data_IF_132021978841
#
_entry.id   IF_132021978841
#
_cell.length_a   1.000
_cell.length_b   1.000
_cell.length_c   1.000
_cell.angle_alpha   90.00
_cell.angle_beta   90.00
_cell.angle_gamma   90.00
#
_symmetry.space_group_name_H-M   'P 1'
#
loop_
_entity.id
_entity.type
_entity.pdbx_description
1 polymer ?
#
# COMPACT_ATOMS: atom_id res chain seq x y z
N UNK A 1 17.05 13.87 12.24
CA UNK A 1 18.15 12.71 13.08
C UNK A 1 18.04 11.58 12.23
N UNK A 2 17.47 10.80 11.94
CA UNK A 2 17.68 9.62 10.73
C UNK A 2 18.70 9.69 9.76
N UNK A 3 19.38 10.85 9.37
CA UNK A 3 20.22 10.68 8.19
C UNK A 3 21.64 10.59 9.25
N UNK A 4 21.69 11.30 10.57
CA UNK A 4 23.10 11.33 11.18
C UNK A 4 23.07 10.35 12.02
N UNK A 5 21.83 9.43 12.61
CA UNK A 5 22.52 8.26 13.10
C UNK A 5 22.66 6.74 12.02
N UNK A 6 22.29 6.96 10.63
CA UNK A 6 23.15 6.37 9.42
C UNK A 6 24.31 6.62 9.60
N UNK A 7 24.62 7.77 9.30
CA UNK A 7 26.40 7.93 9.30
C UNK A 7 27.13 7.35 10.56
N UNK A 8 25.95 7.16 11.58
CA UNK A 8 26.95 6.64 12.85
C UNK A 8 26.85 5.33 12.78
N UNK A 9 26.06 4.67 12.34
CA UNK A 9 25.95 3.25 12.46
C UNK A 9 26.55 2.71 11.40
N UNK A 10 26.45 3.40 10.14
CA UNK A 10 27.56 2.94 8.83
C UNK A 10 29.37 2.67 9.84
N UNK A 11 29.35 3.81 10.19
CA UNK A 11 30.87 3.83 10.87
C UNK A 11 30.73 2.80 11.57
N UNK A 12 29.93 2.38 12.42
CA UNK A 12 30.35 1.08 13.70
C UNK A 12 30.26 -0.33 12.69
N UNK A 13 29.51 0.15 11.63
CA UNK A 13 29.26 -1.13 11.21
C UNK A 13 30.40 -1.95 10.03
N UNK A 14 30.70 -0.80 9.72
CA UNK A 14 32.25 -0.68 8.80
C UNK A 14 31.89 -1.18 7.21
N UNK A 15 30.49 0.15 6.97
CA UNK A 15 30.13 0.06 5.62
C UNK A 15 30.34 1.79 5.21
N UNK A 16 31.73 1.25 3.66
CA UNK A 16 31.82 2.41 3.38
C UNK A 16 31.11 2.94 2.31
N UNK A 17 30.13 2.48 1.57
CA UNK A 17 28.83 2.86 0.82
C UNK A 17 27.57 2.25 0.87
N UNK A 18 27.00 3.21 2.07
CA UNK A 18 25.93 3.48 2.27
C UNK A 18 24.53 3.00 0.97
N UNK A 19 24.32 3.97 -0.07
CA UNK A 19 23.87 3.79 -1.28
C UNK A 19 24.24 2.44 -1.77
N UNK A 20 24.69 1.64 -1.86
CA UNK A 20 25.32 0.53 -2.80
C UNK A 20 24.54 -0.62 -1.47
N UNK A 21 25.18 -0.54 -0.41
CA UNK A 21 24.55 -1.22 0.75
C UNK A 21 22.73 -1.11 0.20
N UNK A 22 22.05 -0.26 0.78
CA UNK A 22 20.77 0.28 0.59
C UNK A 22 20.21 -0.34 -0.74
N UNK A 23 20.48 -0.13 -1.70
CA UNK A 23 20.50 -0.34 -3.30
C UNK A 23 20.64 -2.62 -3.03
N UNK A 24 21.37 -3.00 -2.74
CA UNK A 24 21.30 -4.10 -2.65
C UNK A 24 20.56 -4.93 -1.85
N UNK A 25 20.26 -4.24 -0.73
CA UNK A 25 19.23 -4.95 0.14
C UNK A 25 17.66 -4.58 -0.73
N UNK A 26 16.84 -3.28 -0.88
CA UNK A 26 15.97 -3.01 -1.78
C UNK A 26 16.10 -4.38 -2.74
N UNK A 27 16.74 -4.79 -3.47
CA UNK A 27 16.95 -5.43 -4.55
C UNK A 27 16.59 -7.07 -4.31
N UNK A 28 17.56 -7.12 -3.32
CA UNK A 28 17.04 -8.55 -2.42
C UNK A 28 15.59 -8.64 -1.80
N UNK A 29 15.10 -7.85 -1.61
CA UNK A 29 13.86 -8.18 -1.17
C UNK A 29 12.96 -7.89 -2.44
N UNK A 30 13.07 -7.44 -3.13
CA UNK A 30 11.98 -7.14 -4.30
C UNK A 30 12.34 -8.38 -5.03
N UNK A 31 13.27 -9.18 -5.15
CA UNK A 31 13.12 -10.69 -5.67
C UNK A 31 12.57 -11.41 -5.17
N UNK A 32 12.72 -11.71 -3.78
CA UNK A 32 11.86 -12.29 -2.83
C UNK A 32 10.07 -12.16 -3.01
N UNK A 33 9.93 -10.91 -3.22
CA UNK A 33 8.65 -10.61 -3.15
C UNK A 33 7.87 -10.94 -4.63
N UNK A 34 8.70 -11.20 -5.71
CA UNK A 34 8.37 -12.17 -6.92
C UNK A 34 8.13 -13.51 -6.27
N UNK A 35 8.34 -14.04 -5.45
CA UNK A 35 7.96 -15.67 -5.31
C UNK A 35 7.52 -15.78 -4.30
N UNK A 36 6.92 -14.77 -3.77
CA UNK A 36 5.97 -14.83 -2.39
C UNK A 36 4.06 -15.35 -2.86
N UNK A 37 3.31 -15.28 -2.42
CA UNK A 37 2.34 -16.22 -2.65
C UNK A 37 1.56 -14.97 -2.41
N UNK A 38 0.20 -14.62 -3.41
CA UNK A 38 -0.76 -13.52 -3.63
C UNK A 38 -1.14 -13.47 -2.21
N UNK A 39 -1.43 -14.76 -1.20
CA UNK A 39 -1.31 -14.54 0.63
C UNK A 39 -0.13 -13.69 1.19
N UNK A 40 0.56 -13.93 0.87
CA UNK A 40 1.85 -13.48 1.20
C UNK A 40 2.25 -11.98 0.99
N UNK A 41 1.83 -11.38 -0.35
CA UNK A 41 1.47 -10.07 -0.47
C UNK A 41 0.64 -9.59 -0.20
N UNK A 42 -0.30 -9.90 -0.39
CA UNK A 42 -1.74 -9.10 0.51
C UNK A 42 -1.74 -9.36 2.35
N UNK A 43 -0.95 -10.10 3.20
CA UNK A 43 -1.02 -10.07 4.59
C UNK A 43 0.04 -9.56 4.90
N UNK A 44 1.63 -9.96 3.72
CA UNK A 44 2.57 -9.14 4.56
C UNK A 44 2.93 -7.77 5.49
N UNK A 45 2.67 -6.78 4.63
CA UNK A 45 2.93 -5.26 5.07
C UNK A 45 1.28 -5.09 5.44
N UNK A 46 -0.15 -6.04 5.78
CA UNK A 46 -1.45 -5.83 6.31
C UNK A 46 -1.42 -4.51 7.20
N UNK A 47 -1.80 -3.54 7.41
CA UNK A 47 -2.47 -2.80 8.91
C UNK A 47 -3.86 -2.72 8.88
N UNK A 48 -4.38 -2.77 9.85
CA UNK A 48 -6.01 -2.98 10.25
C UNK A 48 -5.90 -0.94 10.84
N UNK A 49 -6.96 -0.53 10.45
CA UNK A 49 -7.41 1.03 10.80
C UNK A 49 -9.10 1.13 11.29
N UNK A 50 -9.20 1.32 12.68
CA UNK A 50 -10.91 1.17 13.00
C UNK A 50 -10.89 2.58 12.83
N UNK A 51 -12.25 3.01 12.62
CA UNK A 51 -13.39 4.07 12.32
C UNK A 51 -14.20 3.65 13.05
N UNK A 52 -14.55 5.51 13.90
CA UNK A 52 -16.01 5.07 14.43
C UNK A 52 -16.78 6.28 13.89
N UNK A 53 -17.66 6.71 13.08
CA UNK A 53 -17.94 8.56 13.13
C UNK A 53 -19.29 8.65 13.08
N UNK A 54 -19.65 9.14 14.15
CA UNK A 54 -20.83 9.58 14.20
C UNK A 54 -21.99 9.92 13.02
N UNK A 55 -22.75 8.83 13.35
CA UNK A 55 -23.94 8.98 12.17
C UNK A 55 -23.08 8.72 10.86
N UNK A 56 -22.12 7.89 10.59
CA UNK A 56 -21.05 7.77 9.44
C UNK A 56 -20.68 6.25 9.59
N UNK A 57 -19.71 6.01 8.82
CA UNK A 57 -19.17 4.96 8.76
C UNK A 57 -18.50 4.78 10.20
N UNK A 58 -19.07 3.37 10.71
CA UNK A 58 -18.24 2.37 11.57
C UNK A 58 -17.80 0.81 11.03
N UNK A 59 -16.71 0.66 11.19
CA UNK A 59 -15.79 -0.54 10.65
C UNK A 59 -14.33 -0.35 10.38
N UNK A 60 -13.79 -1.46 10.15
CA UNK A 60 -12.24 -1.51 9.84
C UNK A 60 -11.59 -1.25 8.42
N UNK A 61 -10.56 -0.57 8.00
CA UNK A 61 -10.03 -0.67 6.83
C UNK A 61 -8.59 -1.32 6.88
N UNK A 62 -8.65 -2.14 5.65
CA UNK A 62 -7.07 -2.96 5.44
C UNK A 62 -6.59 -1.90 4.60
N UNK A 63 -5.33 -2.24 5.36
CA UNK A 63 -4.25 -1.03 3.92
C UNK A 63 -3.24 -1.71 3.86
N UNK A 64 -2.10 -2.45 2.71
CA UNK A 64 -1.21 -3.44 2.65
C UNK A 64 -0.64 -2.57 1.61
N UNK A 65 0.68 -2.62 1.79
CA UNK A 65 1.68 -2.51 1.50
C UNK A 65 2.77 -3.37 0.65
N UNK A 66 3.15 -3.24 -1.04
CA UNK A 66 4.34 -3.94 -0.91
C UNK A 66 5.61 -2.92 -2.09
N UNK A 67 6.30 -2.46 -1.20
CA UNK A 67 7.58 -2.07 -1.80
C UNK A 67 8.53 -2.42 -2.62
N UNK A 68 8.68 -2.40 -3.67
CA UNK A 68 9.19 -3.02 -5.30
C UNK A 68 10.26 -2.04 -5.57
N UNK A 69 11.57 -2.56 -5.96
CA UNK A 69 11.97 -1.46 -7.16
C UNK A 69 11.31 -1.97 -8.60
N UNK A 70 10.37 -2.98 -8.76
CA UNK A 70 10.19 -3.76 -10.03
C UNK A 70 8.99 -3.40 -10.13
N UNK A 71 7.67 -2.37 -10.23
CA UNK A 71 6.15 -2.92 -9.97
C UNK A 71 5.46 -3.60 -10.71
N UNK A 72 5.55 -3.58 -11.76
CA UNK A 72 5.72 -4.62 -12.92
C UNK A 72 5.36 -5.76 -13.33
N UNK A 73 6.23 -6.22 -12.50
CA UNK A 73 6.30 -7.71 -12.06
C UNK A 73 5.16 -8.05 -10.86
N UNK A 74 5.04 -7.36 -10.06
CA UNK A 74 3.35 -7.31 -9.29
C UNK A 74 2.44 -6.98 -9.60
N UNK A 75 2.10 -6.03 -11.16
CA UNK A 75 1.34 -5.46 -11.48
C UNK A 75 0.83 -6.49 -12.36
N UNK A 76 1.45 -7.66 -12.71
CA UNK A 76 1.36 -8.70 -13.78
C UNK A 76 0.74 -9.82 -12.90
N UNK A 77 0.07 -9.59 -11.62
CA UNK A 77 -0.18 -10.45 -10.45
C UNK A 77 -1.24 -10.34 -10.41
N UNK A 78 -2.37 -9.56 -10.76
CA UNK A 78 -3.33 -8.48 -10.69
C UNK A 78 -4.52 -9.67 -10.42
N UNK A 79 -4.48 -10.85 -11.51
CA UNK A 79 -5.67 -11.62 -11.52
C UNK A 79 -5.59 -12.59 -10.07
N UNK A 80 -4.64 -12.97 -9.36
CA UNK A 80 -4.33 -13.69 -8.43
C UNK A 80 -4.70 -12.59 -6.83
N UNK A 81 -3.98 -11.42 -6.98
CA UNK A 81 -3.79 -10.44 -5.66
C UNK A 81 -5.26 -9.89 -5.81
N UNK A 82 -6.45 -9.87 -6.35
CA UNK A 82 -7.69 -9.06 -6.58
C UNK A 82 -8.55 -10.26 -5.91
N UNK A 83 -8.55 -11.44 -6.35
CA UNK A 83 -9.62 -12.64 -5.51
C UNK A 83 -8.37 -12.64 -4.25
N UNK A 84 -7.59 -12.98 -3.68
CA UNK A 84 -7.07 -12.42 -2.28
C UNK A 84 -7.27 -11.62 -1.43
N UNK A 85 -7.31 -10.18 -1.82
CA UNK A 85 -7.89 -8.67 -1.28
C UNK A 85 -9.19 -9.69 -0.71
N UNK A 86 -10.13 -10.04 -1.71
CA UNK A 86 -11.37 -10.24 -1.59
C UNK A 86 -11.49 -11.21 -0.25
N UNK A 87 -10.37 -12.54 -0.29
CA UNK A 87 -10.22 -13.39 0.93
C UNK A 87 -10.28 -12.97 2.27
N UNK A 88 -9.43 -11.82 2.04
CA UNK A 88 -8.60 -11.15 3.29
C UNK A 88 -9.49 -10.50 4.10
N UNK A 89 -10.21 -9.82 3.09
CA UNK A 89 -11.47 -8.99 3.42
C UNK A 89 -12.90 -9.91 3.99
N UNK A 90 -13.28 -10.36 3.41
CA UNK A 90 -13.63 -11.44 4.21
C UNK A 90 -13.41 -12.00 5.53
N UNK A 91 -12.08 -12.95 5.70
CA UNK A 91 -11.84 -13.11 6.53
C UNK A 91 -11.81 -12.03 7.54
N UNK A 92 -10.66 -11.04 7.60
CA UNK A 92 -10.55 -9.62 8.41
C UNK A 92 -11.72 -9.13 9.33
N UNK A 93 -12.74 -9.69 7.91
CA UNK A 93 -14.40 -8.43 8.40
C UNK A 93 -13.76 -7.10 8.18
N UNK A 94 -12.95 -6.42 7.59
CA UNK A 94 -12.83 -5.31 7.00
C UNK A 94 -13.72 -5.12 5.79
N UNK A 95 -14.68 -3.77 5.81
CA UNK A 95 -15.61 -3.30 5.02
C UNK A 95 -14.76 -2.68 3.61
N UNK A 96 -13.52 -2.33 3.60
CA UNK A 96 -12.94 -1.77 2.71
C UNK A 96 -11.31 -2.54 3.11
N UNK A 97 -11.03 -2.84 2.20
CA UNK A 97 -9.58 -3.26 2.04
C UNK A 97 -8.62 -2.85 0.68
N UNK A 98 -7.41 -2.33 0.80
CA UNK A 98 -6.31 -1.67 -0.01
C UNK A 98 -5.12 -2.57 0.29
N UNK A 99 -4.62 -2.55 -1.64
CA UNK A 99 -3.18 -2.78 -1.43
C UNK A 99 -2.68 -1.72 -2.32
N UNK A 100 -1.40 -1.40 -1.71
CA UNK A 100 -0.55 -0.25 -2.64
C UNK A 100 0.49 -1.22 -2.63
N UNK A 101 0.99 -0.84 -4.51
CA UNK A 101 2.18 -1.52 -5.16
C UNK A 101 2.93 -0.21 -5.75
N UNK A 102 4.53 -0.03 -4.58
CA UNK A 102 4.80 1.08 -4.33
C UNK A 102 6.26 0.74 -5.08
N UNK A 103 6.33 1.48 -6.13
CA UNK A 103 7.79 1.34 -6.59
C UNK A 103 8.99 2.63 -5.88
N UNK A 104 9.78 2.03 -5.38
CA UNK A 104 10.21 2.93 -4.33
C UNK A 104 11.83 3.54 -5.17
N UNK A 105 12.06 3.32 -6.63
CA UNK A 105 13.40 3.88 -7.19
C UNK A 105 12.35 4.64 -8.31
N UNK A 106 10.96 4.74 -8.50
CA UNK A 106 10.56 5.68 -9.44
C UNK A 106 9.73 6.66 -8.74
N UNK A 107 9.38 6.15 -7.45
CA UNK A 107 8.68 7.44 -6.25
C UNK A 107 6.99 6.93 -6.56
N UNK A 108 6.38 5.99 -7.22
CA UNK A 108 5.08 6.61 -7.44
C UNK A 108 4.55 4.89 -7.09
N UNK A 109 3.07 5.12 -7.09
CA UNK A 109 2.28 3.95 -6.38
C UNK A 109 1.50 3.96 -7.13
N UNK A 110 0.89 2.33 -7.54
CA UNK A 110 -0.88 2.04 -7.73
C UNK A 110 -1.08 1.48 -6.64
N UNK A 111 -2.44 1.49 -6.66
CA UNK A 111 -3.54 1.24 -5.57
C UNK A 111 -4.65 0.31 -6.35
N UNK A 112 -4.57 -1.09 -5.54
CA UNK A 112 -5.40 -1.90 -6.26
C UNK A 112 -7.05 -1.65 -5.47
N UNK A 113 -8.31 -2.06 -6.11
CA UNK A 113 -9.00 -1.55 -5.55
C UNK A 113 -10.20 -3.04 -6.17
N UNK A 114 -10.64 -3.75 -5.02
CA UNK A 114 -11.41 -5.16 -5.35
C UNK A 114 -12.78 -4.89 -5.57
N UNK A 115 -13.04 -3.81 -5.40
CA UNK A 115 -14.35 -3.56 -5.06
C UNK A 115 -15.12 -2.30 -5.33
N UNK A 116 -16.83 -2.34 -5.28
CA UNK A 116 -17.24 -0.72 -4.91
C UNK A 116 -16.55 0.27 -3.70
N UNK A 117 -16.66 -0.74 -2.79
CA UNK A 117 -16.54 0.02 -1.51
C UNK A 117 -14.74 0.83 -1.36
N UNK A 118 -13.93 -0.11 -2.46
CA UNK A 118 -12.58 0.69 -2.29
C UNK A 118 -12.69 1.54 -3.83
N UNK A 119 -12.92 1.64 -4.76
CA UNK A 119 -13.14 2.32 -5.74
C UNK A 119 -13.71 3.85 -5.10
N UNK A 120 -14.69 3.70 -4.54
CA UNK A 120 -15.71 4.99 -3.98
C UNK A 120 -14.97 5.41 -3.15
N UNK A 121 -14.26 5.04 -1.92
CA UNK A 121 -13.22 5.93 -1.10
C UNK A 121 -11.88 6.20 -2.13
N UNK A 122 -11.36 5.41 -2.58
CA UNK A 122 -10.28 5.64 -2.98
C UNK A 122 -10.34 7.12 -4.18
N UNK A 123 -11.25 7.39 -4.67
CA UNK A 123 -12.26 8.24 -5.70
C UNK A 123 -11.66 9.57 -4.52
N UNK A 124 -12.87 9.49 -3.54
CA UNK A 124 -13.02 10.86 -2.76
C UNK A 124 -11.78 10.76 -1.47
N UNK A 125 -10.67 10.03 -1.47
CA UNK A 125 -9.54 9.96 -1.23
C UNK A 125 -8.32 11.34 -1.52
N UNK A 126 -7.98 10.65 -2.78
CA UNK A 126 -7.55 10.70 -3.42
C UNK A 126 -7.12 11.58 -4.92
N UNK A 127 -8.73 11.60 -5.37
CA UNK A 127 -8.91 12.05 -6.79
C UNK A 127 -8.49 11.29 -8.18
N UNK A 128 -7.86 10.47 -8.10
CA UNK A 128 -6.60 9.91 -8.99
C UNK A 128 -7.62 9.37 -10.04
N UNK A 129 -6.79 9.34 -11.47
CA UNK A 129 -7.70 8.01 -12.63
C UNK A 129 -7.49 6.54 -12.09
N UNK A 130 -8.57 5.94 -12.61
CA UNK A 130 -8.91 4.87 -12.34
C UNK A 130 -8.91 4.20 -13.61
N UNK A 131 -8.26 2.85 -13.78
CA UNK A 131 -8.53 2.20 -14.74
C UNK A 131 -9.55 1.44 -15.34
N UNK A 132 -10.13 1.50 -16.81
CA UNK A 132 -11.36 1.58 -17.28
C UNK A 132 -12.47 0.12 -16.64
N UNK A 133 -11.56 -0.83 -16.10
CA UNK A 133 -11.73 -2.09 -15.53
C UNK A 133 -11.81 -1.96 -14.11
N UNK A 134 -11.61 -0.39 -13.16
CA UNK A 134 -11.85 -0.21 -12.05
C UNK A 134 -10.99 -0.84 -11.24
N UNK A 135 -10.13 -1.24 -11.68
CA UNK A 135 -8.76 -2.65 -10.71
C UNK A 135 -7.90 -1.59 -9.86
N UNK A 136 -7.90 -0.27 -10.51
CA UNK A 136 -6.46 0.17 -10.38
C UNK A 136 -6.62 2.01 -10.18
N UNK A 137 -5.85 2.48 -9.29
CA UNK A 137 -5.92 4.16 -9.24
C UNK A 137 -4.18 4.37 -8.87
N UNK A 138 -3.63 5.23 -10.17
CA UNK A 138 -2.57 5.79 -10.28
C UNK A 138 -2.43 6.98 -8.53
N UNK A 139 -1.40 6.67 -7.74
CA UNK A 139 -1.51 7.55 -6.45
C UNK A 139 -0.48 8.40 -7.07
N UNK A 140 -0.14 8.62 -8.25
CA UNK A 140 1.29 9.67 -8.75
C UNK A 140 2.52 9.30 -7.44
N UNK A 141 2.76 10.88 -6.74
CA UNK A 141 4.22 10.82 -6.08
C UNK A 141 3.93 10.38 -4.51
N UNK A 142 2.74 9.66 -4.34
CA UNK A 142 2.45 9.14 -2.83
C UNK A 142 2.97 7.79 -2.77
N UNK A 143 3.90 7.62 -1.71
CA UNK A 143 4.48 6.71 -1.81
C UNK A 143 4.30 5.94 0.30
N UNK A 144 3.67 6.76 0.83
CA UNK A 144 3.93 6.49 2.21
C UNK A 144 2.72 6.35 2.91
N UNK A 145 2.04 4.80 3.36
CA UNK A 145 0.84 4.64 4.00
C UNK A 145 1.09 6.04 5.52
N UNK A 146 1.78 6.38 5.88
CA UNK A 146 1.54 7.12 7.46
C UNK A 146 1.73 8.78 6.66
N UNK A 147 1.85 8.86 6.09
CA UNK A 147 2.00 10.03 5.66
C UNK A 147 1.24 10.94 4.96
N UNK A 148 1.32 9.94 3.38
CA UNK A 148 0.42 9.94 2.23
C UNK A 148 -1.15 9.68 2.26
N UNK A 149 -0.89 8.03 2.70
CA UNK A 149 -2.50 7.12 2.17
C UNK A 149 -3.06 7.36 3.54
N UNK A 150 -2.97 6.74 4.68
CA UNK A 150 -4.03 7.02 5.84
C UNK A 150 -5.00 8.26 6.40
N UNK A 151 -4.02 9.54 6.29
CA UNK A 151 -4.30 10.88 6.31
C UNK A 151 -5.40 11.14 5.70
N UNK A 152 -5.49 11.18 4.08
CA UNK A 152 -6.46 10.88 3.17
C UNK A 152 -7.25 10.44 3.45
N UNK A 153 -7.59 9.16 3.47
CA UNK A 153 -8.29 7.99 4.37
C UNK A 153 -9.46 8.80 5.28
N UNK A 154 -8.44 8.67 6.56
CA UNK A 154 -9.36 9.11 7.44
C UNK A 154 -9.90 10.33 7.19
N UNK A 155 -9.51 11.69 6.57
CA UNK A 155 -10.29 12.53 6.44
C UNK A 155 -11.20 12.44 5.22
N UNK A 156 -11.42 11.52 4.49
CA UNK A 156 -12.45 11.67 3.59
C UNK A 156 -13.67 10.74 4.09
N UNK A 157 -13.45 9.59 5.12
CA UNK A 157 -14.49 8.88 6.13
C UNK A 157 -14.79 9.74 7.25
N UNK A 158 -13.83 10.76 7.68
CA UNK A 158 -14.58 11.77 8.24
C UNK A 158 -15.57 12.70 8.16
N UNK A 159 -15.50 13.27 6.79
CA UNK A 159 -15.87 14.08 5.87
C UNK A 159 -17.27 13.40 5.24
N UNK A 160 -17.90 12.25 5.55
CA UNK A 160 -19.13 11.86 5.90
C UNK A 160 -19.33 10.60 4.31
N UNK A 161 -17.86 10.29 4.12
CA UNK A 161 -17.73 8.68 3.33
C UNK A 161 -19.20 7.84 3.54
N UNK A 162 -19.54 7.28 2.94
CA UNK A 162 -20.80 5.83 3.21
C UNK A 162 -20.06 5.10 2.79
N UNK A 163 -20.27 3.84 2.95
CA UNK A 163 -20.18 2.53 2.31
C UNK A 163 -20.91 2.50 1.18
N UNK A 164 -20.73 2.04 -0.13
CA UNK A 164 -21.70 2.37 -0.91
C UNK A 164 -22.07 1.28 -1.12
#
# INVERSE_FOLDING_TARGET
WDRLIVAVLADIAGVDDIQSLASRQFKAKSKELAGLSAHGLVNGDQKSFSFEVKDGFSGEVGFAVVETTDDDVIMDRMEELLPEMLACKKERGYQVIFLAVVNIVKLHSNLLLCGAPERSLAEKAFGGEITKDGSVMNLGKRVSRKKDFIPKVTSSIKQGWKIQ
#
